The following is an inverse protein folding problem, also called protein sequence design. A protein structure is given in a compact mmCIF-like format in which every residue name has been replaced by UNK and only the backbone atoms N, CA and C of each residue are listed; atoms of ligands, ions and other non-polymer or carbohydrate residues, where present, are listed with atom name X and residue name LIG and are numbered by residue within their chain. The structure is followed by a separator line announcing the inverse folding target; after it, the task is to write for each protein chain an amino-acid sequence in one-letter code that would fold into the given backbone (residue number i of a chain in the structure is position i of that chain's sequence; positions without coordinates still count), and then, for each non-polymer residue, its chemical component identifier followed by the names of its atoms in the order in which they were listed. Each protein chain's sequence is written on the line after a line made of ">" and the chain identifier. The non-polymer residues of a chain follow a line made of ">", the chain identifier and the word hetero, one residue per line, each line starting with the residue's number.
data_IF_768673314836
#
_entry.id   IF_768673314836
#
_cell.length_a   1.000
_cell.length_b   1.000
_cell.length_c   1.000
_cell.angle_alpha   90.00
_cell.angle_beta   90.00
_cell.angle_gamma   90.00
#
_symmetry.space_group_name_H-M   'P 1'
#
loop_
_entity.id
_entity.type
_entity.pdbx_description
1 polymer ?
#
# COMPACT_ATOMS: atom_id res chain seq x y z
N UNK A 1 6.31 -9.85 -11.35
CA UNK A 1 7.36 -9.15 -12.74
C UNK A 1 7.91 -10.35 -13.04
N UNK A 2 8.51 -10.41 -14.31
CA UNK A 2 9.39 -11.51 -14.90
C UNK A 2 10.66 -10.93 -14.70
N UNK A 3 11.67 -12.34 -14.77
CA UNK A 3 12.66 -12.16 -14.59
C UNK A 3 13.69 -10.88 -14.91
N UNK A 4 14.70 -10.10 -14.94
CA UNK A 4 14.94 -10.37 -13.45
C UNK A 4 14.88 -9.78 -12.43
N UNK A 5 13.54 -9.23 -12.35
CA UNK A 5 12.71 -8.22 -11.44
C UNK A 5 11.82 -9.42 -10.59
N UNK A 6 11.54 -10.55 -10.65
CA UNK A 6 10.86 -11.54 -10.29
C UNK A 6 10.95 -11.71 -8.48
N UNK A 7 10.13 -11.67 -7.85
CA UNK A 7 9.87 -12.08 -6.18
C UNK A 7 10.46 -11.14 -5.51
N UNK A 8 11.70 -11.57 -4.68
CA UNK A 8 12.60 -10.41 -3.63
C UNK A 8 13.26 -9.46 -4.45
N UNK A 9 13.63 -10.14 -5.95
CA UNK A 9 14.45 -8.93 -7.15
C UNK A 9 14.11 -7.69 -7.30
N UNK A 10 12.78 -7.45 -6.82
CA UNK A 10 12.20 -6.31 -7.56
C UNK A 10 12.94 -5.35 -6.80
N UNK A 11 13.78 -3.82 -7.92
CA UNK A 11 14.06 -2.87 -7.22
C UNK A 11 13.07 -2.41 -6.21
N UNK A 12 13.87 -1.61 -4.85
CA UNK A 12 13.17 -0.55 -4.38
C UNK A 12 13.01 0.56 -5.51
N UNK A 13 11.37 1.13 -4.88
CA UNK A 13 11.16 1.99 -5.62
C UNK A 13 10.66 3.18 -4.16
N UNK A 14 10.24 4.20 -4.56
CA UNK A 14 10.08 5.91 -4.48
C UNK A 14 8.58 5.95 -4.50
N UNK A 15 7.90 6.97 -3.83
CA UNK A 15 6.75 7.69 -4.29
C UNK A 15 6.83 8.65 -5.73
N UNK A 16 7.77 9.07 -5.69
CA UNK A 16 8.56 10.02 -6.59
C UNK A 16 8.52 9.06 -8.24
N UNK A 17 9.01 7.83 -8.36
CA UNK A 17 9.11 6.85 -9.41
C UNK A 17 7.90 6.40 -10.04
N UNK A 18 6.95 6.39 -9.18
CA UNK A 18 5.82 6.47 -9.26
C UNK A 18 5.09 7.39 -10.16
N UNK A 19 5.38 8.87 -9.52
CA UNK A 19 4.69 10.09 -9.91
C UNK A 19 5.24 9.95 -11.35
N UNK A 20 7.05 9.95 -11.50
CA UNK A 20 7.54 10.17 -12.83
C UNK A 20 6.89 8.92 -13.69
N UNK A 21 6.77 7.82 -13.36
CA UNK A 21 6.30 6.86 -14.56
C UNK A 21 4.91 7.27 -14.62
N UNK A 22 3.74 7.43 -13.97
CA UNK A 22 2.22 8.22 -14.71
C UNK A 22 2.72 9.08 -15.51
N UNK A 23 3.79 10.30 -15.07
CA UNK A 23 3.91 11.62 -15.58
C UNK A 23 4.50 11.19 -17.34
N UNK A 24 5.39 10.32 -17.93
CA UNK A 24 6.13 9.65 -18.90
C UNK A 24 5.22 9.48 -19.35
N UNK A 25 3.86 8.13 -18.88
CA UNK A 25 2.69 7.61 -19.73
C UNK A 25 1.38 8.76 -19.89
N UNK A 26 1.42 9.45 -19.36
CA UNK A 26 0.51 10.57 -19.90
C UNK A 26 1.18 11.60 -20.89
N UNK A 27 2.44 11.66 -20.77
CA UNK A 27 2.77 12.45 -21.76
C UNK A 27 3.04 11.80 -23.09
N UNK A 28 3.58 10.59 -23.00
CA UNK A 28 4.15 9.82 -24.33
C UNK A 28 3.09 8.75 -25.12
N UNK A 29 1.90 8.53 -24.42
CA UNK A 29 0.99 7.85 -24.58
C UNK A 29 -0.85 8.76 -25.20
N UNK A 30 -0.71 9.92 -24.32
CA UNK A 30 -1.53 11.03 -24.57
C UNK A 30 -1.59 12.37 -24.64
N UNK A 31 0.01 12.77 -25.05
CA UNK A 31 0.29 14.31 -24.83
C UNK A 31 -0.35 15.07 -24.07
N UNK A 32 -0.59 14.79 -22.48
CA UNK A 32 -0.53 15.20 -21.77
C UNK A 32 0.22 15.78 -20.98
N UNK A 33 0.36 16.66 -20.39
CA UNK A 33 1.70 17.19 -20.12
C UNK A 33 1.26 18.18 -18.86
N UNK A 34 -0.06 18.80 -18.68
CA UNK A 34 -0.71 19.32 -17.67
C UNK A 34 -2.13 18.42 -16.86
N UNK A 35 -2.16 18.49 -15.53
CA UNK A 35 -3.17 18.19 -15.01
C UNK A 35 -4.04 19.08 -14.38
N UNK A 36 -5.17 18.99 -14.49
CA UNK A 36 -6.14 19.49 -13.87
C UNK A 36 -6.54 19.54 -12.78
N UNK A 37 -6.42 18.44 -12.20
CA UNK A 37 -6.06 17.65 -10.64
C UNK A 37 -5.17 16.66 -10.70
N UNK A 38 -4.89 16.16 -9.29
CA UNK A 38 -4.69 14.72 -9.16
C UNK A 38 -5.38 14.44 -7.82
N UNK A 39 -5.88 13.37 -7.48
CA UNK A 39 -6.96 13.17 -6.39
C UNK A 39 -6.47 11.40 -5.91
N UNK A 40 -6.01 11.17 -5.11
CA UNK A 40 -5.56 10.17 -4.11
C UNK A 40 -5.88 9.86 -2.85
N UNK A 41 -6.04 8.78 -2.54
CA UNK A 41 -6.93 7.99 -1.56
C UNK A 41 -5.57 7.36 -0.96
N UNK A 42 -5.43 7.50 0.50
CA UNK A 42 -4.42 6.53 0.75
C UNK A 42 -2.89 7.12 0.40
N UNK A 43 -2.43 5.84 0.03
CA UNK A 43 -1.07 5.77 -1.02
C UNK A 43 -1.12 6.84 -1.78
N UNK A 44 -2.29 6.70 -2.81
CA UNK A 44 -2.68 7.60 -4.02
C UNK A 44 -2.53 9.23 -3.43
N UNK A 45 -2.65 9.69 -2.28
CA UNK A 45 -2.71 10.79 -1.50
C UNK A 45 -1.04 11.21 -1.11
N UNK A 46 -0.33 10.33 -1.10
CA UNK A 46 1.26 10.34 -0.88
C UNK A 46 1.68 10.71 -2.51
N UNK A 47 1.38 10.52 -3.71
CA UNK A 47 1.50 10.55 -4.81
C UNK A 47 1.14 12.00 -5.74
N UNK A 48 -0.34 12.34 -4.63
CA UNK A 48 -0.64 13.82 -5.09
C UNK A 48 -0.08 14.80 -4.33
N UNK A 49 0.70 14.35 -3.73
CA UNK A 49 1.57 15.40 -2.39
C UNK A 49 2.80 15.57 -3.19
N UNK A 50 3.13 14.11 -3.60
CA UNK A 50 4.90 14.27 -4.36
C UNK A 50 4.40 14.89 -5.75
N UNK A 51 3.80 14.67 -6.28
CA UNK A 51 3.24 15.28 -8.29
C UNK A 51 3.12 16.73 -7.51
N UNK A 52 2.13 17.75 -6.38
CA UNK A 52 2.82 18.85 -6.74
C UNK A 52 4.24 19.55 -6.04
N UNK A 53 4.72 18.41 -5.74
CA UNK A 53 6.27 19.12 -5.04
C UNK A 53 7.25 19.04 -6.49
N UNK A 54 7.32 17.76 -7.04
CA UNK A 54 7.64 17.57 -8.35
C UNK A 54 7.82 18.27 -9.22
N UNK A 55 6.33 18.13 -9.63
CA UNK A 55 5.58 18.80 -10.48
C UNK A 55 4.91 19.94 -10.41
N UNK A 56 5.20 21.00 -9.83
CA UNK A 56 4.19 22.32 -9.75
C UNK A 56 3.91 22.52 -11.02
N UNK A 57 4.47 22.92 -11.96
CA UNK A 57 3.74 23.28 -13.05
C UNK A 57 2.77 22.48 -14.29
N UNK A 58 2.88 21.16 -13.89
CA UNK A 58 2.36 20.15 -14.47
C UNK A 58 0.83 20.32 -13.39
N UNK A 59 0.76 20.32 -12.54
CA UNK A 59 -0.39 20.05 -11.79
C UNK A 59 -1.17 21.71 -11.37
N UNK A 60 -1.93 21.50 -11.69
CA UNK A 60 -2.92 22.72 -11.14
C UNK A 60 -3.87 22.70 -9.19
N UNK A 61 -3.76 21.61 -9.38
CA UNK A 61 -4.63 21.04 -8.49
C UNK A 61 -4.55 19.53 -7.42
N UNK A 62 -4.16 19.87 -6.11
CA UNK A 62 -4.31 17.94 -5.34
C UNK A 62 -5.39 18.06 -4.62
N UNK A 63 -5.75 16.76 -4.84
CA UNK A 63 -6.67 16.78 -3.80
C UNK A 63 -6.62 15.32 -3.05
N UNK A 64 -5.41 14.96 -2.04
CA UNK A 64 -4.83 14.08 -1.04
C UNK A 64 -6.16 14.12 -0.05
N UNK A 65 -6.59 12.49 0.08
CA UNK A 65 -7.23 12.56 1.40
C UNK A 65 -6.54 11.36 1.88
N UNK A 66 -7.01 10.44 3.08
CA UNK A 66 -6.43 9.71 3.87
C UNK A 66 -4.87 9.03 3.80
N UNK A 67 -4.47 10.02 3.64
CA UNK A 67 -2.71 9.83 3.60
C UNK A 67 -2.21 11.41 4.18
N UNK A 68 -0.69 11.28 3.77
CA UNK A 68 0.20 12.35 4.22
C UNK A 68 1.43 12.71 3.35
N UNK A 69 2.07 13.58 3.89
CA UNK A 69 2.81 14.27 3.10
C UNK A 69 4.09 13.57 3.71
N UNK A 70 4.49 12.99 4.81
CA UNK A 70 5.32 12.34 4.56
C UNK A 70 5.05 10.80 5.95
N UNK A 71 5.28 9.74 5.94
CA UNK A 71 5.11 8.70 6.94
C UNK A 71 6.42 8.77 8.16
N UNK A 72 5.37 9.42 8.84
CA UNK A 72 5.50 9.45 10.26
C UNK A 72 6.09 8.10 11.25
N UNK A 73 6.75 8.09 12.39
CA UNK A 73 7.30 6.86 13.05
C UNK A 73 6.06 5.76 13.15
N UNK A 74 5.16 6.55 13.68
CA UNK A 74 4.01 5.44 14.20
C UNK A 74 3.51 4.84 12.78
N UNK A 75 3.02 5.16 12.01
CA UNK A 75 3.01 4.95 10.37
C UNK A 75 4.07 3.71 9.91
N UNK A 76 5.35 4.38 9.80
CA UNK A 76 6.44 3.32 10.09
C UNK A 76 6.41 1.96 10.46
N UNK A 77 6.24 2.48 12.22
CA UNK A 77 6.25 1.24 12.71
C UNK A 77 4.98 -0.07 13.04
N UNK A 78 3.85 0.37 12.46
CA UNK A 78 2.54 -0.16 11.75
C UNK A 78 2.84 -0.91 10.37
N UNK A 79 3.96 -0.15 9.20
CA UNK A 79 3.96 -1.15 8.54
C UNK A 79 5.46 -2.17 8.48
N UNK A 80 6.44 -1.73 9.42
CA UNK A 80 7.05 -2.71 9.80
C UNK A 80 6.75 -4.07 10.59
N UNK A 81 5.57 -3.96 11.57
CA UNK A 81 4.78 -4.88 12.68
C UNK A 81 4.14 -5.54 11.21
N UNK A 82 3.42 -5.19 9.73
CA UNK A 82 2.45 -5.81 9.53
C UNK A 82 3.55 -6.67 8.26
N UNK A 83 4.93 -6.01 8.17
CA UNK A 83 5.67 -7.17 7.28
C UNK A 83 6.57 -8.31 7.74
N UNK A 84 6.72 -8.12 9.49
CA UNK A 84 7.38 -8.89 10.19
C UNK A 84 6.17 -10.13 10.43
N UNK A 85 4.73 -9.58 10.52
CA UNK A 85 4.25 -10.63 10.72
C UNK A 85 3.80 -11.39 9.77
N UNK A 86 3.69 -10.92 7.96
CA UNK A 86 4.24 -11.55 7.25
C UNK A 86 4.95 -12.40 6.74
N UNK A 87 6.67 -11.89 6.97
CA UNK A 87 7.61 -12.56 7.17
C UNK A 87 8.04 -13.59 8.12
N UNK A 88 7.25 -13.73 9.40
CA UNK A 88 7.16 -14.23 10.05
C UNK A 88 6.70 -16.10 9.76
N UNK A 89 6.10 -16.15 8.65
CA UNK A 89 5.77 -17.36 8.19
C UNK A 89 7.03 -18.27 6.89
N UNK A 90 7.18 -19.28 7.74
CA UNK A 90 8.43 -20.14 6.93
C UNK A 90 8.22 -20.13 5.71
N UNK A 91 7.23 -20.35 5.06
CA UNK A 91 6.90 -20.36 3.48
C UNK A 91 7.36 -19.16 2.93
N UNK A 92 7.67 -18.48 3.46
CA UNK A 92 7.93 -17.07 2.92
C UNK A 92 9.18 -17.04 2.25
N UNK A 93 10.82 -17.63 2.81
CA UNK A 93 11.27 -18.15 2.48
C UNK A 93 12.14 -16.70 1.73
N UNK A 94 12.16 -15.82 2.53
CA UNK A 94 13.19 -14.41 1.97
C UNK A 94 12.63 -14.22 0.49
N UNK A 95 11.16 -14.27 0.40
CA UNK A 95 10.49 -13.95 -1.03
C UNK A 95 10.49 -14.39 -2.06
N UNK A 96 11.48 -15.87 -2.06
CA UNK A 96 11.64 -17.17 -3.00
C UNK A 96 10.93 -18.11 -2.82
N UNK A 97 9.52 -17.86 -2.18
CA UNK A 97 7.83 -18.64 -2.03
C UNK A 97 8.08 -19.57 -3.59
N UNK A 98 7.88 -20.81 -3.49
CA UNK A 98 7.25 -21.56 -4.94
C UNK A 98 5.56 -21.92 -4.50
N UNK A 99 4.82 -21.33 -2.83
CA UNK A 99 3.95 -21.74 -2.65
C UNK A 99 3.42 -20.45 -1.90
N UNK A 100 2.31 -19.76 -1.99
CA UNK A 100 2.13 -18.36 -1.20
C UNK A 100 2.00 -18.78 -0.12
N UNK A 101 2.84 -17.92 0.65
CA UNK A 101 2.74 -18.19 2.67
C UNK A 101 1.79 -17.34 2.82
N UNK A 102 0.89 -18.95 3.16
CA UNK A 102 -0.85 -18.38 3.63
C UNK A 102 -0.91 -17.85 4.94
N UNK A 103 -0.14 -18.50 5.83
CA UNK A 103 0.18 -17.89 7.22
C UNK A 103 0.29 -16.67 7.79
N UNK A 104 1.59 -16.43 6.49
CA UNK A 104 1.83 -14.41 7.07
C UNK A 104 0.74 -13.93 6.33
N UNK A 105 0.49 -14.19 4.95
CA UNK A 105 -0.95 -13.54 4.76
C UNK A 105 -2.42 -13.24 5.63
N UNK A 106 -2.45 -14.42 5.79
CA UNK A 106 -3.59 -14.34 6.59
C UNK A 106 -3.07 -13.32 8.04
N UNK A 107 -2.11 -13.17 8.65
CA UNK A 107 -0.94 -12.44 9.47
C UNK A 107 -1.58 -10.88 8.88
N UNK A 108 -0.89 -10.62 8.27
CA UNK A 108 -0.91 -9.55 7.38
C UNK A 108 -2.33 -9.05 7.42
N UNK A 109 -3.06 -9.49 7.22
CA UNK A 109 -4.34 -9.25 6.62
C UNK A 109 -5.16 -9.11 7.78
N UNK A 110 -5.07 -9.68 9.15
CA UNK A 110 -5.55 -9.49 10.30
C UNK A 110 -4.89 -8.32 10.86
N UNK A 111 -3.54 -7.89 11.13
CA UNK A 111 -3.17 -6.95 11.39
C UNK A 111 -3.87 -5.64 10.86
N UNK A 112 -4.26 -5.63 9.32
CA UNK A 112 -4.57 -4.29 8.83
C UNK A 112 -6.35 -4.43 9.36
N UNK A 113 -6.95 -5.55 9.56
CA UNK A 113 -8.30 -5.23 10.48
C UNK A 113 -8.00 -4.30 11.36
N UNK A 114 -7.24 -3.98 12.03
CA UNK A 114 -7.46 -3.07 13.26
C UNK A 114 -6.96 -1.45 13.14
N UNK A 115 -6.62 -1.46 11.92
CA UNK A 115 -5.85 -0.37 11.03
C UNK A 115 -6.82 0.40 10.18
N UNK A 116 -7.36 -0.10 8.95
CA UNK A 116 -8.86 -0.13 8.55
C UNK A 116 -9.68 0.67 8.78
N UNK A 117 -10.36 0.09 9.88
CA UNK A 117 -11.21 0.40 10.44
C UNK A 117 -11.63 0.67 11.60
N UNK A 118 -11.90 1.99 11.77
CA UNK A 118 -11.72 2.82 13.82
C UNK A 118 -12.27 1.85 14.78
N UNK A 119 -11.98 1.94 15.56
CA UNK A 119 -11.68 1.41 17.09
C UNK A 119 -13.66 1.54 17.52
N UNK A 120 -14.29 2.74 17.08
CA UNK A 120 -15.52 2.96 17.36
C UNK A 120 -16.25 1.83 16.28
N UNK A 121 -15.75 1.81 14.88
CA UNK A 121 -16.55 1.00 13.88
C UNK A 121 -16.41 -0.48 14.73
N UNK A 122 -15.59 -0.82 15.34
CA UNK A 122 -15.26 -2.09 15.55
C UNK A 122 -16.48 -2.42 17.46
N UNK A 123 -16.45 -1.24 18.09
CA UNK A 123 -17.35 -1.19 18.98
C UNK A 123 -18.67 -1.09 18.75
N UNK A 124 -19.29 -0.90 17.80
CA UNK A 124 -20.30 -0.47 17.33
C UNK A 124 -20.75 -1.81 16.56
N UNK A 125 -19.81 -3.16 16.18
CA UNK A 125 -20.18 -4.00 15.79
C UNK A 125 -20.63 -3.95 14.21
N UNK A 126 -20.05 -2.63 13.92
CA UNK A 126 -20.51 -2.49 12.28
C UNK A 126 -19.97 -3.40 10.97
N UNK A 127 -19.85 -4.48 11.30
CA UNK A 127 -19.31 -6.05 10.76
C UNK A 127 -20.66 -6.46 10.53
N UNK A 128 -21.33 -6.17 11.72
CA UNK A 128 -22.57 -7.84 11.82
C UNK A 128 -23.78 -7.63 10.68
N UNK A 129 -23.78 -6.43 9.74
CA UNK A 129 -24.42 -7.13 8.68
C UNK A 129 -23.65 -7.97 7.43
N UNK A 130 -22.78 -8.48 7.52
CA UNK A 130 -21.67 -8.70 7.14
C UNK A 130 -21.19 -10.22 7.26
N UNK A 131 -21.11 -10.07 8.91
CA UNK A 131 -20.37 -11.24 9.70
C UNK A 131 -21.05 -11.58 11.14
N UNK A 132 -21.44 -12.62 11.66
CA UNK A 132 -22.17 -13.11 13.17
C UNK A 132 -21.12 -12.80 14.53
N UNK A 133 -19.70 -12.67 13.98
CA UNK A 133 -18.75 -12.44 14.89
C UNK A 133 -17.63 -11.80 14.31
N UNK A 134 -16.43 -11.77 14.82
CA UNK A 134 -15.39 -10.62 15.00
C UNK A 134 -14.13 -12.10 14.32
N UNK A 135 -14.53 -13.35 14.47
CA UNK A 135 -13.81 -13.94 13.61
C UNK A 135 -14.33 -14.76 12.66
N UNK A 136 -15.23 -14.87 12.11
CA UNK A 136 -16.59 -14.23 10.91
C UNK A 136 -15.86 -13.18 10.07
N UNK A 137 -16.29 -12.11 10.54
CA UNK A 137 -15.50 -10.78 10.06
C UNK A 137 -14.09 -11.11 9.62
N UNK A 138 -12.46 -11.31 10.32
CA UNK A 138 -11.73 -11.70 9.92
C UNK A 138 -11.68 -12.71 9.35
N UNK A 139 -12.10 -13.98 9.03
CA UNK A 139 -12.01 -14.78 8.16
C UNK A 139 -12.15 -14.27 6.84
N UNK A 140 -13.26 -13.85 6.32
CA UNK A 140 -13.79 -13.14 5.11
C UNK A 140 -13.22 -12.27 4.66
N UNK A 141 -12.20 -11.36 5.99
CA UNK A 141 -11.08 -10.28 5.55
C UNK A 141 -10.12 -11.29 5.10
N UNK A 142 -9.51 -12.46 5.56
CA UNK A 142 -8.41 -13.65 5.51
C UNK A 142 -8.77 -13.92 3.87
N UNK A 143 -9.77 -14.48 3.87
CA UNK A 143 -10.50 -14.89 2.18
C UNK A 143 -10.03 -13.85 1.15
N UNK A 144 -10.47 -12.64 1.62
CA UNK A 144 -10.56 -11.49 0.13
C UNK A 144 -8.94 -11.42 -0.21
N UNK A 145 -7.84 -11.54 0.89
CA UNK A 145 -6.98 -11.05 0.90
C UNK A 145 -5.43 -12.47 0.53
N UNK A 146 -6.54 -13.48 0.73
CA UNK A 146 -5.56 -14.40 0.35
C UNK A 146 -5.25 -14.56 -1.51
N UNK A 147 -5.43 -14.23 -2.28
CA UNK A 147 -4.47 -14.07 -3.37
C UNK A 147 -3.85 -12.97 -3.66
N UNK A 148 -3.83 -12.02 -3.01
CA UNK A 148 -2.52 -11.26 -2.47
C UNK A 148 -1.17 -12.16 -3.36
N UNK A 149 -0.20 -11.13 -3.77
CA UNK A 149 1.28 -11.64 -3.47
C UNK A 149 1.80 -10.59 -2.60
N UNK A 150 2.63 -11.61 -1.56
CA UNK A 150 3.80 -11.36 -0.44
C UNK A 150 4.70 -10.52 -0.98
N UNK A 151 5.41 -10.63 -1.89
CA UNK A 151 6.29 -9.70 -2.49
C UNK A 151 5.89 -8.28 -2.83
N UNK A 152 4.52 -8.28 -3.17
CA UNK A 152 4.00 -6.94 -3.79
C UNK A 152 3.36 -5.98 -2.53
N UNK A 153 3.16 -6.76 -1.63
CA UNK A 153 2.52 -6.02 -0.33
C UNK A 153 3.85 -5.40 0.37
N UNK A 154 5.24 -6.08 0.50
CA UNK A 154 5.70 -6.05 1.15
C UNK A 154 6.98 -5.02 0.25
N UNK A 155 7.15 -4.98 -1.10
CA UNK A 155 7.31 -3.43 -2.26
C UNK A 155 6.46 -1.93 -1.60
N UNK A 156 5.60 -2.25 -1.65
CA UNK A 156 4.31 -1.41 -1.58
C UNK A 156 4.32 -0.43 -0.05
N UNK A 157 4.65 -1.74 1.02
CA UNK A 157 4.89 -1.34 2.67
C UNK A 157 5.97 -0.31 2.82
N UNK A 158 7.35 -0.88 1.95
CA UNK A 158 8.26 -0.35 1.89
C UNK A 158 8.48 0.65 1.47
N UNK A 159 7.56 1.10 -0.13
CA UNK A 159 7.60 2.17 -0.60
C UNK A 159 7.05 3.21 -0.04
N UNK A 160 6.05 2.53 0.88
CA UNK A 160 5.22 3.90 1.90
C UNK A 160 5.78 4.45 2.88
N UNK A 161 6.92 3.30 3.51
CA UNK A 161 7.65 4.00 4.59
C UNK A 161 8.87 4.62 4.35
N UNK A 162 9.40 4.85 3.44
CA UNK A 162 10.14 5.98 2.53
C UNK A 162 9.71 7.24 2.15
N UNK A 163 8.61 7.20 2.60
CA UNK A 163 8.10 8.71 1.85
C UNK A 163 8.13 9.95 2.49
N UNK A 164 8.63 10.95 1.98
CA UNK A 164 8.45 12.16 2.27
C UNK A 164 9.06 12.94 0.89
N UNK A 165 7.89 14.11 0.89
CA UNK A 165 8.41 15.02 -0.15
C UNK A 165 9.33 16.18 -0.08
N UNK A 166 9.53 16.07 1.12
CA UNK A 166 10.87 17.34 1.47
C UNK A 166 12.40 16.47 1.48
N UNK A 167 12.09 15.30 0.83
CA UNK A 167 13.35 14.55 0.75
C UNK A 167 14.16 15.06 -0.58
#
# INVERSE_FOLDING_TARGET
>A
TPAPFDGPRFPAIAIRDNVEAARRLLQAEFGITRLHAVVGFSMGAQQAFQWAVSHPDAVSRIVPYCGTAKTYPHGQVRLESAIAALTADAAFNNGDYTAPPRSGLAAWSKHWAAWVYSQEWWRRELFRPRASSVDEALAQRVERDAPRDANNLIAQARTWQRHNVGD
#
